data_IF_799371811954
#
_entry.id   IF_799371811954
#
_cell.length_a   1.000
_cell.length_b   1.000
_cell.length_c   1.000
_cell.angle_alpha   90.00
_cell.angle_beta   90.00
_cell.angle_gamma   90.00
#
_symmetry.space_group_name_H-M   'P 1'
#
loop_
_entity.id
_entity.type
_entity.pdbx_description
1 polymer ?
#
# COMPACT_ATOMS: atom_id res chain seq x y z
N UNK A 1 -6.96 13.52 6.87
CA UNK A 1 -6.05 14.84 7.84
C UNK A 1 -4.73 14.21 8.17
N UNK A 2 -3.70 13.74 7.97
CA UNK A 2 -2.24 13.16 8.48
C UNK A 2 -2.30 14.01 9.15
N UNK A 3 -2.23 15.61 9.51
CA UNK A 3 -1.78 16.23 10.36
C UNK A 3 -2.20 16.23 12.02
N UNK A 4 -3.30 15.42 11.89
CA UNK A 4 -4.36 15.69 12.77
C UNK A 4 -4.07 14.01 13.41
N UNK A 5 -3.50 12.89 12.95
CA UNK A 5 -3.32 11.83 13.37
C UNK A 5 -2.06 11.79 14.44
N UNK A 6 -1.37 12.78 13.93
CA UNK A 6 0.20 13.08 14.31
C UNK A 6 -0.11 13.35 16.01
N UNK A 7 -0.75 14.00 16.32
CA UNK A 7 -1.11 14.66 17.90
C UNK A 7 -1.78 13.27 18.88
N UNK A 8 -2.19 12.17 18.14
CA UNK A 8 -2.48 11.11 19.55
C UNK A 8 -1.02 10.80 20.50
N UNK A 9 -1.57 11.21 21.65
CA UNK A 9 -0.16 10.24 23.01
C UNK A 9 -0.13 9.42 22.48
N UNK A 10 1.05 8.84 22.79
CA UNK A 10 1.69 7.64 22.48
C UNK A 10 1.46 5.98 23.45
N UNK A 11 0.53 7.28 24.79
CA UNK A 11 -0.39 6.39 25.46
C UNK A 11 -1.15 5.76 24.78
N UNK A 12 -2.14 6.47 24.06
CA UNK A 12 -3.18 6.41 23.85
C UNK A 12 -2.93 5.03 22.18
N UNK A 13 -2.41 4.69 21.50
CA UNK A 13 -1.81 3.95 20.84
C UNK A 13 -1.46 2.43 21.70
N UNK A 14 -0.96 2.74 22.74
CA UNK A 14 -0.38 1.47 23.72
C UNK A 14 -1.84 1.26 24.00
N UNK A 15 -2.87 1.81 24.49
CA UNK A 15 -4.21 1.61 25.24
C UNK A 15 -5.18 0.77 24.18
N UNK A 16 -5.09 1.46 22.66
CA UNK A 16 -5.42 0.92 21.10
C UNK A 16 -4.56 -0.38 20.61
N UNK A 17 -3.81 -0.59 21.22
CA UNK A 17 -3.25 -1.93 21.02
C UNK A 17 -3.28 -2.91 21.80
N UNK A 18 -3.74 -3.07 23.04
CA UNK A 18 -4.74 -3.46 24.11
C UNK A 18 -5.85 -4.29 23.90
N UNK A 19 -6.79 -2.95 23.37
CA UNK A 19 -7.82 -3.13 22.92
C UNK A 19 -8.43 -4.20 21.70
N UNK A 20 -7.58 -3.82 20.88
CA UNK A 20 -7.50 -4.71 19.53
C UNK A 20 -6.83 -5.76 19.98
N UNK A 21 -6.28 -6.48 20.39
CA UNK A 21 -5.56 -7.74 20.82
C UNK A 21 -6.52 -8.45 21.76
N UNK A 22 -7.47 -7.56 23.01
CA UNK A 22 -8.15 -8.60 23.58
C UNK A 22 -9.51 -8.61 22.65
N UNK A 23 -9.86 -7.65 21.36
CA UNK A 23 -11.12 -7.76 20.24
C UNK A 23 -10.78 -8.69 19.51
N UNK A 24 -9.46 -9.14 18.95
CA UNK A 24 -8.65 -10.05 18.14
C UNK A 24 -8.86 -11.87 18.60
N UNK A 25 -9.03 -11.89 19.93
CA UNK A 25 -8.73 -13.12 20.91
C UNK A 25 -10.32 -13.28 21.01
N UNK A 26 -11.03 -12.03 21.43
CA UNK A 26 -12.42 -12.64 21.32
C UNK A 26 -13.42 -13.17 20.28
N UNK A 27 -12.91 -12.46 18.73
CA UNK A 27 -13.39 -13.07 17.29
C UNK A 27 -12.57 -14.08 16.92
N UNK A 28 -11.33 -14.34 17.28
CA UNK A 28 -10.96 -15.85 17.01
C UNK A 28 -11.47 -17.14 17.28
N UNK A 29 -11.93 -16.63 19.09
CA UNK A 29 -12.79 -17.20 19.36
C UNK A 29 -14.33 -17.98 19.01
N UNK A 30 -14.89 -17.06 18.92
CA UNK A 30 -16.09 -16.84 17.71
C UNK A 30 -16.05 -17.60 16.68
N UNK A 31 -15.09 -17.34 15.73
CA UNK A 31 -14.58 -17.53 14.53
C UNK A 31 -14.78 -18.73 14.37
N UNK A 32 -13.85 -19.30 15.35
CA UNK A 32 -13.23 -21.07 15.38
C UNK A 32 -14.66 -21.95 15.59
N UNK A 33 -15.92 -21.21 16.14
CA UNK A 33 -16.71 -21.83 16.01
C UNK A 33 -18.20 -21.55 15.15
N UNK A 34 -17.84 -20.40 14.33
CA UNK A 34 -18.86 -20.03 13.27
C UNK A 34 -18.03 -19.56 12.02
N UNK A 35 -17.23 -20.48 11.44
CA UNK A 35 -16.29 -20.70 10.28
C UNK A 35 -17.19 -20.09 8.73
N UNK A 36 -18.36 -20.26 8.76
CA UNK A 36 -19.37 -19.73 7.08
C UNK A 36 -19.34 -18.19 7.53
N UNK A 37 -19.11 -17.36 8.76
CA UNK A 37 -19.96 -16.04 8.93
C UNK A 37 -18.72 -14.99 8.42
N UNK A 38 -19.24 -14.55 7.31
CA UNK A 38 -18.02 -13.39 6.29
C UNK A 38 -18.19 -11.94 7.21
N UNK A 39 -19.20 -12.05 7.79
CA UNK A 39 -18.98 -10.78 8.57
C UNK A 39 -17.79 -10.77 9.92
N UNK A 40 -17.37 -12.15 10.44
CA UNK A 40 -17.01 -12.41 11.54
C UNK A 40 -15.64 -12.01 11.01
N UNK A 41 -15.23 -12.54 9.85
CA UNK A 41 -13.93 -12.60 8.86
C UNK A 41 -13.55 -11.02 8.54
N UNK A 42 -15.20 -9.92 8.06
CA UNK A 42 -14.42 -9.21 8.23
C UNK A 42 -14.14 -8.21 9.07
N UNK A 43 -14.83 -8.13 10.53
CA UNK A 43 -14.56 -7.74 11.57
C UNK A 43 -12.72 -8.50 12.28
N UNK A 44 -12.70 -9.03 11.62
CA UNK A 44 -11.57 -10.34 12.50
C UNK A 44 -10.50 -9.41 11.23
N UNK A 45 -10.91 -9.12 10.33
CA UNK A 45 -9.51 -8.55 9.10
C UNK A 45 -9.24 -7.16 9.47
N UNK A 46 -10.61 -6.36 10.08
CA UNK A 46 -10.44 -5.31 10.07
C UNK A 46 -9.66 -4.43 11.79
N UNK A 47 -9.71 -5.67 12.45
CA UNK A 47 -9.02 -5.48 13.75
C UNK A 47 -7.66 -5.63 13.52
N UNK A 48 -7.50 -6.78 13.01
CA UNK A 48 -5.66 -6.81 12.77
C UNK A 48 -5.66 -5.50 11.64
N UNK A 49 -6.09 -5.04 10.87
CA UNK A 49 -5.37 -4.09 10.32
C UNK A 49 -5.54 -2.58 10.94
N UNK A 50 -6.56 -2.69 11.89
CA UNK A 50 -6.29 -1.15 13.19
C UNK A 50 -5.41 -1.54 14.02
N UNK A 51 -4.85 -2.79 14.32
CA UNK A 51 -3.90 -3.41 15.06
C UNK A 51 -2.37 -3.03 14.37
N UNK A 52 -1.95 -3.25 13.25
CA UNK A 52 -1.27 -3.00 12.06
C UNK A 52 -0.90 -1.06 11.74
N UNK A 53 -1.65 -0.60 12.07
CA UNK A 53 -2.08 0.68 11.95
C UNK A 53 -1.04 1.46 12.95
N UNK A 54 -1.68 1.16 14.31
CA UNK A 54 -1.36 1.15 15.51
C UNK A 54 0.04 0.94 15.80
N UNK A 55 0.37 -0.03 15.32
CA UNK A 55 2.25 -0.74 15.77
C UNK A 55 2.83 0.39 14.63
N UNK A 56 2.28 0.63 13.47
CA UNK A 56 3.21 1.93 13.07
C UNK A 56 3.59 2.86 13.82
N UNK A 57 2.45 3.40 14.17
CA UNK A 57 2.22 4.51 14.93
C UNK A 57 3.65 4.43 16.05
N UNK A 58 3.94 3.21 16.21
CA UNK A 58 4.54 3.28 17.64
C UNK A 58 5.79 2.82 17.12
N UNK A 59 5.97 2.44 15.90
CA UNK A 59 7.14 2.48 15.53
C UNK A 59 7.63 0.79 14.83
N UNK A 60 6.94 0.04 15.50
CA UNK A 60 6.70 -1.78 15.68
C UNK A 60 6.42 -2.03 14.58
N UNK A 61 7.16 -1.81 13.41
CA UNK A 61 7.30 -2.24 12.14
C UNK A 61 6.56 -3.93 11.50
N UNK A 62 8.08 -4.98 12.43
CA UNK A 62 7.49 -6.26 12.26
C UNK A 62 6.50 -6.74 12.76
N UNK A 63 6.03 -6.36 13.82
CA UNK A 63 4.59 -6.39 13.91
C UNK A 63 3.75 -5.68 12.97
N UNK A 64 3.74 -4.31 12.62
CA UNK A 64 2.79 -4.57 11.96
C UNK A 64 2.43 -5.31 10.84
N UNK A 65 3.46 -5.11 10.03
CA UNK A 65 3.71 -6.49 8.41
C UNK A 65 3.04 -7.63 8.95
N UNK A 66 2.79 -8.12 10.22
CA UNK A 66 2.44 -9.45 10.27
C UNK A 66 1.05 -9.37 10.32
N UNK A 67 0.16 -8.29 11.43
CA UNK A 67 -1.22 -8.25 11.18
C UNK A 67 -1.47 -8.04 10.00
N UNK A 68 -1.39 -7.21 9.35
CA UNK A 68 -1.73 -6.88 8.03
C UNK A 68 -1.48 -8.35 6.99
N UNK A 69 -0.75 -9.16 7.03
CA UNK A 69 -0.58 -10.06 6.77
C UNK A 69 -1.94 -11.52 7.21
N UNK A 70 -1.38 -11.13 8.47
CA UNK A 70 -2.59 -11.87 9.06
C UNK A 70 -4.10 -11.50 8.82
N UNK A 71 -4.66 -9.93 8.20
CA UNK A 71 -5.48 -9.63 8.18
C UNK A 71 -6.13 -10.15 6.81
N UNK A 72 -5.04 -9.84 5.68
CA UNK A 72 -5.38 -10.48 4.63
C UNK A 72 -5.42 -12.14 4.29
N UNK A 73 -4.52 -12.97 5.26
CA UNK A 73 -4.85 -14.21 4.99
C UNK A 73 -6.69 -14.26 5.36
N UNK A 74 -6.71 -14.16 6.18
CA UNK A 74 -8.06 -14.13 6.79
C UNK A 74 -9.14 -13.76 5.84
N UNK A 75 -9.19 -12.84 4.95
CA UNK A 75 -10.03 -12.21 4.14
C UNK A 75 -9.62 -13.55 2.73
N UNK A 76 -8.73 -13.64 2.12
CA UNK A 76 -8.31 -14.31 1.37
C UNK A 76 -8.78 -16.14 1.10
N UNK A 77 -8.92 -16.32 2.77
CA UNK A 77 -9.68 -17.45 3.15
C UNK A 77 -10.93 -17.57 2.50
N UNK A 78 -11.65 -16.04 2.78
CA UNK A 78 -13.11 -15.81 2.87
C UNK A 78 -13.96 -15.63 0.93
N UNK A 79 -12.47 -14.96 0.86
CA UNK A 79 -12.47 -14.86 -0.57
C UNK A 79 -12.75 -16.36 -1.32
N UNK A 80 -11.73 -17.07 -1.34
CA UNK A 80 -11.48 -18.40 -1.89
C UNK A 80 -13.22 -18.99 -1.73
N UNK A 81 -14.06 -18.89 -1.05
CA UNK A 81 -15.01 -19.53 -0.59
C UNK A 81 -16.15 -18.69 -1.20
N UNK A 82 -15.81 -17.77 -1.99
CA UNK A 82 -17.06 -16.72 -2.65
C UNK A 82 -18.02 -15.70 -1.40
N UNK A 83 -17.47 -15.97 -0.42
CA UNK A 83 -18.22 -15.08 0.70
C UNK A 83 -17.79 -13.37 0.69
N UNK A 84 -16.49 -13.09 0.24
CA UNK A 84 -16.26 -11.72 0.35
C UNK A 84 -15.35 -11.27 -1.03
N UNK A 85 -15.37 -10.29 -1.03
CA UNK A 85 -14.36 -9.45 -2.25
C UNK A 85 -13.03 -8.89 -1.56
N UNK A 86 -11.76 -9.57 -2.23
CA UNK A 86 -10.75 -9.41 -1.98
C UNK A 86 -10.31 -7.76 -1.84
N UNK A 87 -10.77 -6.82 -2.70
CA UNK A 87 -10.55 -5.30 -3.09
C UNK A 87 -9.93 -4.47 -1.71
N UNK A 88 -11.04 -4.59 -0.43
CA UNK A 88 -10.78 -3.61 0.71
C UNK A 88 -9.24 -3.83 0.85
N UNK A 89 -8.99 -5.18 1.38
CA UNK A 89 -7.86 -5.23 2.14
C UNK A 89 -6.70 -5.19 0.76
N UNK A 90 -6.21 -5.09 -0.22
CA UNK A 90 -5.48 -4.68 -0.79
C UNK A 90 -5.30 -3.17 -0.84
N UNK A 91 -6.51 -2.53 -0.92
CA UNK A 91 -6.57 -0.83 -0.57
C UNK A 91 -6.34 -0.81 0.76
N UNK A 92 -6.05 -1.66 1.70
CA UNK A 92 -5.55 -0.92 3.22
C UNK A 92 -4.15 -1.21 2.95
N UNK A 93 -3.54 -2.50 2.45
CA UNK A 93 -2.22 -2.71 2.35
C UNK A 93 -1.67 -1.98 1.59
N UNK A 94 -1.83 -1.26 0.09
CA UNK A 94 -1.16 -0.21 -0.56
C UNK A 94 -1.60 0.92 0.19
N UNK A 95 -2.25 1.43 1.18
CA UNK A 95 -2.56 2.57 1.63
C UNK A 95 -1.85 2.76 3.14
N UNK A 96 -0.85 1.09 3.66
CA UNK A 96 -0.02 1.03 4.93
C UNK A 96 1.47 1.32 3.68
N UNK A 97 1.36 0.68 2.85
CA UNK A 97 2.63 0.88 1.63
C UNK A 97 2.98 2.31 1.39
N UNK A 98 2.14 3.63 1.16
CA UNK A 98 2.25 4.79 1.14
C UNK A 98 2.54 5.33 2.52
N UNK A 99 1.85 4.85 3.30
CA UNK A 99 2.40 5.68 4.69
C UNK A 99 3.72 5.35 5.26
N UNK A 100 4.14 3.60 5.03
CA UNK A 100 5.41 3.44 5.47
C UNK A 100 6.39 4.08 4.30
N UNK A 101 6.22 4.35 2.94
CA UNK A 101 6.94 5.54 1.88
C UNK A 101 7.48 6.99 2.48
N UNK A 102 5.82 7.25 2.93
CA UNK A 102 6.14 8.75 3.41
C UNK A 102 6.66 8.96 4.55
N UNK A 103 6.98 7.99 5.66
CA UNK A 103 7.78 7.92 6.98
C UNK A 103 8.90 7.45 6.51
N UNK A 104 9.69 7.06 5.53
CA UNK A 104 10.84 6.71 5.08
C UNK A 104 11.14 5.55 5.77
N UNK A 105 9.91 4.69 5.81
CA UNK A 105 10.41 3.15 6.13
C UNK A 105 10.65 2.48 4.96
N UNK A 106 11.33 2.32 4.21
CA UNK A 106 11.70 1.92 2.99
C UNK A 106 11.80 0.47 2.54
N UNK A 107 11.77 -0.33 3.94
CA UNK A 107 12.35 -1.91 3.80
C UNK A 107 10.86 -2.75 4.26
N UNK A 108 10.40 -2.03 5.24
CA UNK A 108 9.07 -2.34 5.81
C UNK A 108 8.19 -1.88 4.32
N UNK A 109 7.90 -0.70 3.86
CA UNK A 109 7.59 -0.59 2.82
C UNK A 109 7.43 -1.65 1.26
N UNK A 110 8.82 -1.88 1.21
CA UNK A 110 8.87 -3.04 0.41
C UNK A 110 8.49 -4.62 0.08
N UNK A 111 8.87 -4.80 1.58
CA UNK A 111 7.94 -6.32 2.58
C UNK A 111 7.02 -6.15 1.80
N UNK A 112 5.92 -4.68 2.46
CA UNK A 112 4.14 -4.76 1.75
C UNK A 112 4.40 -4.72 0.66
N UNK A 113 4.78 -3.94 -0.51
CA UNK A 113 4.63 -4.01 -2.02
C UNK A 113 4.77 -5.07 -2.24
N UNK A 114 5.89 -6.10 -1.99
CA UNK A 114 6.12 -7.30 -2.65
C UNK A 114 4.98 -8.38 -2.09
N UNK A 115 4.09 -8.23 -0.95
CA UNK A 115 3.13 -8.84 -0.96
C UNK A 115 1.43 -8.46 -1.50
N UNK A 116 1.73 -7.63 -1.76
CA UNK A 116 0.68 -6.74 -2.92
C UNK A 116 0.74 -7.69 -3.86
N UNK A 117 2.03 -7.12 -4.60
CA UNK A 117 2.51 -7.29 -5.88
C UNK A 117 1.81 -9.03 -6.30
N UNK A 118 2.50 -9.63 -5.29
CA UNK A 118 2.69 -11.39 -5.47
C UNK A 118 0.67 -11.84 -5.42
N UNK A 119 0.04 -11.14 -4.70
CA UNK A 119 -1.34 -11.13 -4.25
C UNK A 119 -2.08 -10.44 -5.65
N UNK A 120 -1.35 -9.34 -5.87
CA UNK A 120 -2.33 -8.94 -7.64
C UNK A 120 -1.81 -9.80 -8.62
N UNK A 121 -1.01 -10.21 -9.10
CA UNK A 121 -0.48 -11.40 -10.04
C UNK A 121 -0.85 -12.59 -10.15
N UNK A 122 -1.68 -12.87 -8.98
CA UNK A 122 -2.41 -14.48 -8.51
C UNK A 122 -3.61 -13.95 -8.48
N UNK A 123 -4.22 -13.16 -8.93
CA UNK A 123 -5.97 -13.21 -8.79
C UNK A 123 -6.18 -12.39 -9.51
N UNK A 124 -6.00 -11.22 -9.99
CA UNK A 124 -5.91 -9.97 -10.73
C UNK A 124 -5.06 -9.73 -12.16
N UNK A 125 -4.21 -10.05 -11.60
CA UNK A 125 -2.70 -9.75 -13.00
C UNK A 125 -2.96 -8.34 -13.16
N UNK A 126 -1.95 -7.89 -13.53
CA UNK A 126 -0.97 -6.84 -14.06
C UNK A 126 -1.49 -5.47 -14.19
N UNK A 127 -2.60 -5.54 -15.30
CA UNK A 127 -3.51 -4.24 -16.24
C UNK A 127 -3.74 -3.82 -15.00
N UNK A 128 -3.78 -3.24 -13.84
CA UNK A 128 -4.86 -2.82 -12.63
C UNK A 128 -4.07 -1.61 -12.10
N UNK A 129 -5.20 -0.68 -11.27
CA UNK A 129 -4.79 0.87 -10.30
C UNK A 129 -3.28 0.27 -9.50
N UNK A 130 -3.69 -0.82 -8.81
CA UNK A 130 -2.87 -1.11 -7.35
C UNK A 130 -1.43 -1.81 -8.16
N UNK A 131 -1.46 -2.39 -9.19
CA UNK A 131 -0.32 -3.13 -9.48
C UNK A 131 0.75 -1.80 -10.13
N UNK A 132 -0.26 -0.60 -10.63
CA UNK A 132 0.67 0.42 -11.24
C UNK A 132 1.09 1.36 -9.47
N UNK A 133 0.36 1.06 -8.27
CA UNK A 133 0.42 1.79 -7.39
C UNK A 133 2.10 0.81 -6.97
N UNK A 134 1.66 -0.44 -6.87
CA UNK A 134 3.50 -1.12 -6.36
C UNK A 134 4.63 -1.07 -7.24
N UNK A 135 4.53 0.10 -8.43
CA UNK A 135 5.35 -0.45 -9.19
C UNK A 135 5.83 1.18 -9.09
N UNK A 136 4.87 2.34 -8.74
CA UNK A 136 5.25 3.70 -8.37
C UNK A 136 5.65 3.43 -7.21
N UNK A 137 5.36 3.11 -6.31
CA UNK A 137 6.44 3.01 -4.81
C UNK A 137 7.14 2.62 -4.53
N UNK A 138 7.69 1.25 -5.59
CA UNK A 138 9.20 1.02 -5.91
C UNK A 138 10.17 2.20 -6.33
N UNK A 139 9.25 2.57 -7.45
CA UNK A 139 10.49 3.83 -8.24
C UNK A 139 10.44 5.16 -7.60
N UNK A 140 9.56 5.13 -6.30
CA UNK A 140 9.79 6.46 -5.64
C UNK A 140 11.02 5.78 -4.64
N UNK A 141 10.99 4.85 -4.06
CA UNK A 141 11.83 4.05 -3.05
C UNK A 141 13.51 4.35 -3.87
N UNK A 142 13.42 3.78 -4.87
CA UNK A 142 14.39 3.51 -5.68
C UNK A 142 14.81 4.80 -6.18
N UNK A 143 13.82 6.01 -6.49
CA UNK A 143 14.78 7.36 -6.53
C UNK A 143 15.10 7.94 -5.29
N UNK A 144 14.55 7.69 -4.12
CA UNK A 144 15.59 8.03 -2.74
C UNK A 144 16.51 7.58 -2.45
N UNK A 145 16.69 6.67 -2.67
CA UNK A 145 17.83 5.51 -2.65
C UNK A 145 18.98 5.92 -3.37
N UNK A 146 18.61 6.52 -4.24
CA UNK A 146 19.54 7.35 -5.39
C UNK A 146 20.46 6.23 -6.64
N UNK A 147 19.03 5.37 -6.66
CA UNK A 147 19.00 4.00 -7.90
C UNK A 147 18.34 4.76 -9.41
N UNK A 148 18.79 5.04 -10.17
CA UNK A 148 18.23 5.70 -11.08
C UNK A 148 17.82 5.08 -11.83
N UNK A 149 18.76 3.87 -12.21
CA UNK A 149 18.04 2.78 -13.29
C UNK A 149 16.74 1.83 -12.96
N UNK A 150 16.99 1.26 -11.77
CA UNK A 150 15.93 1.07 -10.91
C UNK A 150 14.31 2.39 -10.92
N UNK A 151 15.07 3.29 -11.02
CA UNK A 151 13.83 4.05 -10.40
C UNK A 151 12.81 4.43 -11.49
N UNK A 152 13.83 4.27 -13.02
CA UNK A 152 13.05 5.10 -14.25
C UNK A 152 12.52 3.57 -14.31
N UNK A 153 12.83 2.32 -14.25
CA UNK A 153 12.20 1.01 -15.13
C UNK A 153 10.58 1.12 -14.49
N UNK A 154 10.90 1.10 -12.80
CA UNK A 154 9.29 1.35 -11.75
C UNK A 154 8.86 2.63 -12.49
N UNK A 155 9.13 3.67 -12.51
CA UNK A 155 8.06 5.05 -12.61
C UNK A 155 7.57 4.68 -13.96
N UNK A 156 8.73 4.19 -15.26
CA UNK A 156 7.75 4.31 -16.63
C UNK A 156 6.66 3.02 -16.55
N UNK A 157 7.07 1.31 -15.85
CA UNK A 157 5.77 0.87 -15.61
C UNK A 157 4.55 1.26 -15.04
N UNK A 158 5.02 2.14 -13.91
CA UNK A 158 3.60 2.78 -13.45
C UNK A 158 2.96 3.33 -14.14
N UNK A 159 3.81 4.25 -14.88
CA UNK A 159 3.71 5.29 -15.67
C UNK A 159 2.44 4.83 -17.19
N UNK A 160 3.14 3.01 -17.94
CA UNK A 160 2.29 2.84 -18.58
C UNK A 160 0.55 2.35 -18.39
N UNK A 161 0.82 1.46 -17.09
CA UNK A 161 -0.84 1.09 -16.32
C UNK A 161 -1.15 1.98 -16.18
N UNK A 162 -0.71 3.74 -15.41
CA UNK A 162 -1.75 4.24 -15.44
C UNK A 162 -2.64 4.93 -16.16
N UNK A 163 -1.77 5.44 -17.56
CA UNK A 163 -2.10 5.35 -18.68
C UNK A 163 -3.60 4.07 -19.23
N UNK A 164 -2.94 3.22 -19.09
CA UNK A 164 -3.90 1.86 -19.79
C UNK A 164 -5.05 1.67 -18.88
N UNK A 165 -5.34 2.06 -17.78
CA UNK A 165 -5.99 1.61 -16.78
C UNK A 165 -7.16 3.27 -17.36
N UNK A 166 -6.40 4.60 -16.70
CA UNK A 166 -7.19 5.33 -16.69
C UNK A 166 -7.84 6.03 -17.96
N UNK A 167 -7.87 5.20 -19.38
CA UNK A 167 -8.26 5.84 -20.49
C UNK A 167 -7.38 6.70 -21.00
N UNK A 168 -5.96 6.74 -20.92
CA UNK A 168 -5.59 8.06 -21.52
C UNK A 168 -5.61 9.55 -20.56
N UNK A 169 -6.42 9.30 -19.62
CA UNK A 169 -6.48 10.74 -18.83
C UNK A 169 -5.07 11.32 -17.82
N UNK A 170 -4.41 12.46 -18.70
CA UNK A 170 -3.34 12.83 -18.34
C UNK A 170 -3.28 13.48 -17.12
N UNK A 171 -4.95 14.13 -16.55
CA UNK A 171 -4.98 14.81 -15.73
C UNK A 171 -5.31 14.35 -14.12
N UNK A 172 -5.60 12.22 -14.30
CA UNK A 172 -5.23 12.17 -12.88
C UNK A 172 -4.06 12.18 -11.86
N UNK A 173 -4.21 12.43 -11.73
CA UNK A 173 -2.98 12.65 -9.89
C UNK A 173 -1.91 11.39 -9.71
N UNK A 174 -2.48 10.46 -10.61
CA UNK A 174 -1.00 9.23 -10.40
C UNK A 174 -0.55 9.68 -11.58
N UNK A 175 -0.81 9.96 -13.11
CA UNK A 175 0.26 9.85 -14.04
C UNK A 175 0.88 11.39 -14.09
N UNK A 176 -0.02 12.68 -13.05
CA UNK A 176 0.77 14.15 -12.98
C UNK A 176 2.19 13.05 -11.82
N UNK A 177 1.87 12.99 -10.57
CA UNK A 177 2.87 12.71 -9.98
C UNK A 177 3.86 11.63 -10.33
N UNK A 178 3.32 10.43 -11.44
CA UNK A 178 4.63 9.62 -11.63
C UNK A 178 5.90 10.54 -12.86
N UNK A 179 4.78 11.56 -13.86
CA UNK A 179 5.65 12.07 -14.58
C UNK A 179 6.75 13.39 -13.74
N UNK A 180 6.28 13.70 -12.53
CA UNK A 180 6.77 14.41 -11.55
C UNK A 180 8.06 13.94 -11.21
N UNK A 181 7.89 12.65 -10.62
CA UNK A 181 9.15 11.89 -10.60
C UNK A 181 9.88 11.64 -11.72
N UNK A 182 9.49 11.39 -12.40
CA UNK A 182 10.55 11.15 -14.07
C UNK A 182 10.61 11.77 -14.53
N UNK A 183 10.35 13.83 -14.28
CA UNK A 183 11.11 14.72 -14.55
C UNK A 183 12.42 15.10 -13.79
N UNK A 184 12.10 14.70 -12.66
CA UNK A 184 13.26 14.79 -11.48
C UNK A 184 14.27 13.43 -11.19
N UNK A 185 14.06 12.72 -11.29
CA UNK A 185 14.78 11.45 -11.60
C UNK A 185 15.45 12.30 -12.89
N UNK A 186 15.67 12.56 -14.13
CA UNK A 186 16.05 12.41 -14.88
C UNK A 186 16.75 13.81 -15.11
N UNK A 187 16.50 14.86 -14.43
CA UNK A 187 17.04 16.45 -14.31
C UNK A 187 18.48 15.89 -13.22
N UNK A 188 17.97 14.85 -12.35
CA UNK A 188 18.95 14.32 -11.39
C UNK A 188 20.41 13.82 -11.90
N UNK A 189 19.93 12.87 -13.00
CA UNK A 189 20.40 11.93 -13.49
C UNK A 189 21.42 12.49 -14.92
N UNK A 190 21.13 13.50 -15.24
CA UNK A 190 21.84 14.67 -15.97
C UNK A 190 21.79 14.32 -17.18
N UNK A 191 20.51 13.99 -17.72
CA UNK A 191 19.45 13.38 -18.76
C UNK A 191 18.43 14.56 -19.14
N UNK A 192 18.23 15.56 -19.15
CA UNK A 192 17.58 16.61 -19.45
C UNK A 192 16.55 16.77 -21.03
N UNK A 193 17.16 16.11 -21.76
CA UNK A 193 16.51 15.97 -23.00
C UNK A 193 15.26 14.77 -22.54
N UNK A 194 15.29 13.63 -21.94
CA UNK A 194 14.80 12.76 -21.11
C UNK A 194 13.57 13.51 -20.53
N UNK A 195 13.94 14.46 -19.91
CA UNK A 195 13.30 15.12 -18.68
C UNK A 195 12.31 15.99 -19.50
N UNK A 196 12.82 16.31 -20.52
CA UNK A 196 12.04 17.50 -20.74
C UNK A 196 10.16 17.04 -21.86
N UNK A 197 10.10 15.41 -22.02
CA UNK A 197 8.89 14.99 -22.18
C UNK A 197 8.08 15.13 -21.37
N UNK A 198 8.65 15.01 -19.81
CA UNK A 198 7.75 15.30 -18.96
C UNK A 198 6.99 16.54 -18.23
N UNK A 199 8.08 17.54 -18.75
CA UNK A 199 7.70 19.36 -18.20
C UNK A 199 6.51 19.23 -18.97
N UNK A 200 6.07 19.52 -19.63
CA UNK A 200 4.00 19.68 -19.84
C UNK A 200 3.06 18.99 -19.08
N UNK A 201 3.25 18.23 -17.98
CA UNK A 201 2.61 17.60 -17.19
C UNK A 201 2.97 18.25 -16.04
N UNK A 202 3.69 18.79 -15.93
CA UNK A 202 3.99 20.29 -14.54
C UNK A 202 3.49 21.29 -14.53
N UNK A 203 2.79 21.30 -15.75
CA UNK A 203 2.26 23.15 -15.87
C UNK A 203 0.72 22.76 -15.40
N UNK A 204 0.00 21.66 -15.58
CA UNK A 204 -1.59 21.69 -15.67
C UNK A 204 -1.73 21.31 -14.38
#
# INVERSE_FOLDING_TARGET
DYKAQLLFPRKEYDNAIKKYKKAIALMENYHKTNTADARSANLLSNLHNNLSTAYLFRKKREEAVTELKTAFAVRSEYASLGLIENNDTLQQTLSLANMLVQNKEYDSALEVIDFCESTIEEVIGTNNLDYGLCEFYRGVIAYTRSQPVIAEQHLLNADAVFHAVMNENPDNDYTKSTARFLYSLYMRWGKPELASNYKQNLLS
#
